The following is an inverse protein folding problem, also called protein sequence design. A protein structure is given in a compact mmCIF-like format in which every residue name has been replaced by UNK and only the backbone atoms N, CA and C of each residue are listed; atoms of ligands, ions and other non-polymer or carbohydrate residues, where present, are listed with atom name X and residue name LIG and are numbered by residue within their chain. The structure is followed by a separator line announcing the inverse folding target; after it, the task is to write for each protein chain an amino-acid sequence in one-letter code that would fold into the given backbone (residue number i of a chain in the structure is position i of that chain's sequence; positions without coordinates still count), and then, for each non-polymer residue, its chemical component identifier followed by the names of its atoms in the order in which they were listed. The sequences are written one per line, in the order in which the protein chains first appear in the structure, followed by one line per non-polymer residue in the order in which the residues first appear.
data_IF_861842093320
#
_entry.id   IF_861842093320
#
_cell.length_a   1.000
_cell.length_b   1.000
_cell.length_c   1.000
_cell.angle_alpha   90.00
_cell.angle_beta   90.00
_cell.angle_gamma   90.00
#
_symmetry.space_group_name_H-M   'P 1'
#
loop_
_entity.id
_entity.type
_entity.pdbx_description
1 polymer ?
#
# COMPACT_ATOMS: atom_id res chain seq x y z
N UNK A 1 -10.11 -7.83 7.27
CA UNK A 1 -9.70 -6.34 7.88
C UNK A 1 -11.14 -5.48 6.94
N UNK A 2 -12.11 -5.08 8.03
CA UNK A 2 -13.40 -4.62 8.23
C UNK A 2 -13.09 -2.81 7.50
N UNK A 3 -12.03 -2.17 8.14
CA UNK A 3 -11.81 -0.83 7.19
C UNK A 3 -11.29 -1.01 5.47
N UNK A 4 -10.54 -2.42 5.15
CA UNK A 4 -10.66 -2.50 3.83
C UNK A 4 -11.29 -2.35 3.27
N UNK A 5 -12.79 -3.31 3.71
CA UNK A 5 -14.31 -3.49 2.94
C UNK A 5 -14.73 -2.36 2.81
N UNK A 6 -14.95 -1.44 3.87
CA UNK A 6 -15.13 -0.22 3.98
C UNK A 6 -14.63 0.73 2.55
N UNK A 7 -13.29 0.60 2.69
CA UNK A 7 -12.65 1.01 1.46
C UNK A 7 -12.89 0.63 0.25
N UNK A 8 -12.64 -0.28 -0.08
CA UNK A 8 -13.20 -1.27 -1.23
C UNK A 8 -14.65 -0.86 -1.66
N UNK A 9 -15.51 -0.34 -1.06
CA UNK A 9 -16.87 -0.37 -1.71
C UNK A 9 -17.03 1.14 -1.51
N UNK A 10 -15.98 1.99 -1.12
CA UNK A 10 -15.82 3.28 -1.28
C UNK A 10 -15.24 3.92 -2.80
N UNK A 11 -14.60 2.80 -2.65
CA UNK A 11 -13.55 2.90 -4.14
C UNK A 11 -14.01 2.27 -5.23
N UNK A 12 -15.26 1.48 -5.14
CA UNK A 12 -15.91 0.81 -6.46
C UNK A 12 -16.86 2.15 -6.81
N UNK A 13 -17.17 3.21 -6.30
CA UNK A 13 -17.72 4.41 -6.25
C UNK A 13 -16.94 5.27 -7.04
N UNK A 14 -15.95 4.82 -7.20
CA UNK A 14 -15.18 6.24 -7.58
C UNK A 14 -14.57 5.92 -8.90
N UNK A 15 -13.86 6.42 -10.06
CA UNK A 15 -13.57 6.60 -11.33
C UNK A 15 -12.21 6.49 -11.01
N UNK A 16 -11.61 5.24 -10.28
CA UNK A 16 -10.26 4.70 -9.85
C UNK A 16 -9.17 4.36 -11.06
N UNK A 17 -10.05 3.51 -12.26
CA UNK A 17 -9.75 2.56 -13.46
C UNK A 17 -8.73 1.50 -12.30
N UNK A 18 -9.81 0.97 -11.44
CA UNK A 18 -9.47 -0.11 -10.47
C UNK A 18 -9.24 -1.30 -11.15
N UNK A 19 -7.95 -2.35 -10.92
CA UNK A 19 -7.68 -3.43 -11.46
C UNK A 19 -8.08 -4.43 -10.68
N UNK A 20 -8.97 -5.25 -11.63
CA UNK A 20 -8.98 -6.76 -10.62
C UNK A 20 -8.45 -7.51 -9.27
N UNK A 21 -8.80 -7.93 -8.84
CA UNK A 21 -8.20 -8.83 -7.99
C UNK A 21 -7.73 -9.98 -8.28
N UNK A 22 -6.29 -9.98 -7.55
CA UNK A 22 -4.95 -10.91 -8.07
C UNK A 22 -5.23 -12.51 -6.75
N UNK A 23 -4.70 -13.45 -7.34
CA UNK A 23 -4.92 -14.57 -6.83
C UNK A 23 -3.61 -14.73 -6.12
N UNK A 24 -3.86 -15.56 -5.08
CA UNK A 24 -2.13 -15.69 -3.68
C UNK A 24 -1.35 -15.84 -4.89
N UNK A 25 -1.19 -16.84 -6.03
CA UNK A 25 0.26 -16.96 -6.16
C UNK A 25 0.79 -16.10 -6.89
N UNK A 26 0.32 -15.29 -7.34
CA UNK A 26 0.60 -14.02 -8.10
C UNK A 26 0.74 -12.61 -7.76
N UNK A 27 0.18 -12.37 -6.20
CA UNK A 27 0.83 -11.88 -5.42
C UNK A 27 2.06 -12.42 -4.90
N UNK A 28 2.10 -13.77 -4.39
CA UNK A 28 3.30 -14.46 -3.67
C UNK A 28 4.51 -14.24 -4.90
N UNK A 29 4.09 -14.26 -6.02
CA UNK A 29 5.20 -14.21 -7.10
C UNK A 29 5.89 -12.65 -6.82
N UNK A 30 5.02 -11.75 -6.90
CA UNK A 30 5.36 -10.35 -6.98
C UNK A 30 6.17 -9.71 -6.14
N UNK A 31 5.67 -10.37 -4.74
CA UNK A 31 6.47 -9.52 -3.34
C UNK A 31 7.90 -10.22 -3.15
N UNK A 32 7.85 -11.65 -3.62
CA UNK A 32 9.30 -12.22 -3.74
C UNK A 32 10.14 -11.99 -4.35
N UNK A 33 9.36 -11.04 -6.07
CA UNK A 33 10.50 -10.87 -6.99
C UNK A 33 11.12 -9.56 -6.08
N UNK A 34 10.41 -8.48 -5.77
CA UNK A 34 10.68 -7.22 -5.30
C UNK A 34 11.18 -7.60 -3.76
N UNK A 35 11.50 -8.74 -2.89
CA UNK A 35 12.65 -8.87 -2.19
C UNK A 35 12.21 -9.56 -1.09
N UNK A 36 10.26 -9.45 -0.65
CA UNK A 36 9.95 -9.52 0.30
C UNK A 36 8.89 -10.51 0.44
N UNK A 37 9.00 -11.78 1.65
CA UNK A 37 7.73 -13.06 1.28
C UNK A 37 6.88 -11.83 1.94
N UNK A 38 5.24 -12.11 0.96
CA UNK A 38 4.30 -11.15 1.78
C UNK A 38 3.66 -11.66 2.90
N UNK A 39 3.05 -11.27 3.90
CA UNK A 39 2.08 -11.37 5.08
C UNK A 39 0.54 -11.84 4.14
N UNK A 40 -0.28 -12.66 5.22
CA UNK A 40 -1.03 -12.40 4.99
C UNK A 40 -2.05 -11.24 5.05
N UNK A 41 -1.85 -10.26 5.55
CA UNK A 41 -2.62 -8.80 5.31
C UNK A 41 -1.99 -8.08 3.81
N UNK A 42 -1.03 -7.95 3.03
CA UNK A 42 -0.86 -7.92 2.22
C UNK A 42 -1.87 -8.62 1.19
N UNK A 43 -1.24 -10.11 1.20
CA UNK A 43 -2.38 -10.88 0.32
C UNK A 43 -3.18 -10.85 0.37
N UNK A 44 -4.20 -10.21 1.55
CA UNK A 44 -5.45 -9.68 1.45
C UNK A 44 -5.97 -8.67 0.61
N UNK A 45 -5.08 -7.53 0.84
CA UNK A 45 -5.29 -6.33 0.14
C UNK A 45 -5.45 -6.70 -1.16
N UNK A 46 -5.04 -7.49 -1.79
CA UNK A 46 -4.38 -7.44 -3.02
C UNK A 46 -5.59 -8.33 -3.88
N UNK A 47 -5.97 -9.37 -2.82
CA UNK A 47 -6.84 -10.19 -2.89
C UNK A 47 -8.03 -9.31 -2.91
N UNK A 48 -8.36 -7.98 -2.54
CA UNK A 48 -9.57 -7.52 -2.30
C UNK A 48 -9.28 -6.10 -3.92
N UNK A 49 -8.18 -5.71 -3.98
CA UNK A 49 -8.52 -5.02 -5.46
C UNK A 49 -6.96 -4.84 -5.58
N UNK A 50 -6.79 -5.38 -6.97
CA UNK A 50 -5.57 -5.01 -8.05
C UNK A 50 -4.47 -3.92 -8.16
N UNK A 51 -5.23 -2.75 -7.64
CA UNK A 51 -4.64 -1.56 -7.74
C UNK A 51 -5.52 -0.35 -8.27
N UNK A 52 -4.73 0.17 -8.41
CA UNK A 52 -5.19 2.02 -9.32
C UNK A 52 -4.77 2.49 -10.14
N UNK A 53 -5.24 2.74 -11.46
CA UNK A 53 -4.52 3.42 -12.33
C UNK A 53 -4.56 4.93 -12.49
N UNK A 54 -5.33 5.88 -11.17
CA UNK A 54 -5.16 6.96 -10.79
C UNK A 54 -5.85 6.97 -9.49
N UNK A 55 -5.33 7.92 -8.77
CA UNK A 55 -5.37 8.36 -7.52
C UNK A 55 -7.07 8.01 -6.95
N UNK A 56 -7.43 7.24 -5.42
CA UNK A 56 -8.97 8.14 -5.18
C UNK A 56 -8.51 9.28 -4.76
N UNK A 57 -9.94 9.73 -4.17
CA UNK A 57 -10.19 11.02 -3.59
C UNK A 57 -9.21 12.01 -2.68
N UNK A 58 -8.91 11.02 -2.09
CA UNK A 58 -7.75 11.39 -1.13
C UNK A 58 -6.71 11.59 -1.54
N UNK A 59 -6.28 11.68 -2.78
CA UNK A 59 -5.37 11.68 -3.43
C UNK A 59 -4.01 10.43 -2.89
N UNK A 60 -4.82 9.30 -2.76
CA UNK A 60 -3.68 8.06 -2.43
C UNK A 60 -3.91 7.00 -3.49
N UNK A 61 -2.97 6.48 -4.12
CA UNK A 61 -3.02 5.62 -5.41
C UNK A 61 -2.34 4.67 -4.48
N UNK A 62 -3.08 2.89 -4.50
CA UNK A 62 -2.64 1.81 -4.54
C UNK A 62 -1.79 1.09 -5.85
N UNK A 63 -0.42 0.63 -6.04
CA UNK A 63 -0.30 0.49 -7.17
C UNK A 63 -0.43 -0.59 -7.51
N UNK A 64 -0.75 -0.51 -8.59
CA UNK A 64 -1.07 -2.15 -9.63
C UNK A 64 0.33 -2.78 -9.53
N UNK A 65 0.49 -4.51 -9.17
CA UNK A 65 1.68 -5.17 -9.16
C UNK A 65 2.76 -5.10 -10.41
N UNK A 66 2.48 -4.79 -11.04
CA UNK A 66 3.37 -4.47 -12.29
C UNK A 66 4.10 -3.58 -11.81
N UNK A 67 3.79 -1.95 -11.27
CA UNK A 67 4.53 -0.79 -10.83
C UNK A 67 4.84 -1.14 -9.91
N UNK A 68 4.83 -2.24 -8.79
CA UNK A 68 5.81 -2.65 -7.71
C UNK A 68 6.99 -3.43 -8.10
N UNK A 69 6.40 -4.24 -9.48
CA UNK A 69 8.35 -4.74 -9.92
C UNK A 69 8.84 -4.11 -10.93
N UNK A 70 8.06 -2.77 -11.29
CA UNK A 70 8.91 -1.66 -11.71
C UNK A 70 10.03 -0.98 -10.89
N UNK A 71 9.68 -1.17 -9.52
CA UNK A 71 10.34 -0.43 -8.71
C UNK A 71 10.98 -0.90 -7.89
N UNK A 72 11.11 -2.63 -7.77
CA UNK A 72 12.26 -3.46 -7.17
C UNK A 72 13.27 -3.10 -6.50
N UNK A 73 13.88 -2.25 -7.28
CA UNK A 73 15.02 -1.84 -7.43
C UNK A 73 15.26 -0.82 -6.20
N UNK A 74 13.97 -0.32 -5.95
CA UNK A 74 14.48 0.71 -4.74
C UNK A 74 13.69 0.09 -3.15
N UNK A 75 13.76 -1.17 -3.46
CA UNK A 75 13.39 -1.84 -2.17
C UNK A 75 14.85 -1.95 -1.12
N UNK A 76 14.42 -1.39 0.13
CA UNK A 76 15.05 -1.54 1.02
C UNK A 76 14.84 -2.02 2.34
N UNK A 77 15.75 -2.06 3.45
CA UNK A 77 15.50 -2.26 4.91
C UNK A 77 13.50 -1.75 5.58
N UNK A 78 13.10 -0.84 5.41
CA UNK A 78 12.42 -0.80 5.09
C UNK A 78 10.86 -1.11 4.23
N UNK A 79 11.12 -2.03 3.74
CA UNK A 79 10.19 -2.64 3.07
C UNK A 79 10.19 -2.09 1.18
N UNK A 80 9.19 -2.82 0.66
CA UNK A 80 8.61 -2.55 -0.74
C UNK A 80 8.20 -1.27 -0.72
N UNK A 81 8.12 -0.82 -1.98
CA UNK A 81 7.12 0.26 -2.61
C UNK A 81 5.96 -0.17 -3.01
N UNK A 82 4.61 0.39 -2.22
CA UNK A 82 3.50 -0.27 -2.52
C UNK A 82 1.76 0.86 -3.32
N UNK A 83 2.41 2.24 -2.38
CA UNK A 83 1.48 2.70 -2.61
C UNK A 83 2.25 4.50 -2.85
N UNK A 84 1.48 5.36 -3.57
CA UNK A 84 1.81 6.84 -3.34
C UNK A 84 0.66 8.04 -2.66
N UNK A 85 1.26 8.96 -2.65
CA UNK A 85 0.65 10.39 -2.38
C UNK A 85 0.72 11.23 -3.22
N UNK A 86 -0.34 12.35 -4.00
CA UNK A 86 -0.29 13.29 -4.57
C UNK A 86 0.70 13.60 -5.61
N UNK A 87 0.32 12.28 -6.46
CA UNK A 87 0.77 12.05 -8.11
C UNK A 87 2.37 11.81 -7.61
N UNK A 88 2.85 10.93 -7.00
CA UNK A 88 4.30 10.71 -6.35
C UNK A 88 5.07 11.43 -5.45
N UNK A 89 4.28 12.20 -4.92
CA UNK A 89 5.43 13.38 -4.22
C UNK A 89 6.06 12.97 -3.36
N UNK A 90 5.36 11.72 -2.57
CA UNK A 90 6.02 10.88 -1.64
C UNK A 90 5.34 9.49 -1.74
N UNK A 91 5.55 8.26 -1.22
CA UNK A 91 5.41 7.06 -1.26
C UNK A 91 5.27 6.42 0.44
N UNK A 92 4.98 5.34 -0.15
CA UNK A 92 4.33 4.23 1.68
C UNK A 92 5.25 2.70 0.93
N UNK A 93 6.06 2.30 2.22
CA UNK A 93 6.69 1.15 1.93
C UNK A 93 5.85 0.11 2.98
N UNK A 94 6.14 -0.97 2.21
CA UNK A 94 5.21 -2.43 3.45
C UNK A 94 6.37 -3.34 3.82
N UNK A 95 6.50 -3.65 4.62
CA UNK A 95 7.73 -4.98 5.08
C UNK A 95 7.07 -5.32 6.47
N UNK A 96 7.24 -6.91 6.04
CA UNK A 96 6.53 -7.98 7.05
C UNK A 96 7.47 -7.86 8.13
N UNK A 97 6.32 -7.87 9.32
CA UNK A 97 6.57 -8.38 10.75
C UNK A 97 7.07 -9.33 10.68
N UNK A 98 6.06 -10.51 10.32
CA UNK A 98 5.69 -11.79 10.92
C UNK A 98 5.05 -12.33 9.40
N UNK A 99 4.22 -13.33 9.19
CA UNK A 99 3.99 -14.23 8.44
C UNK A 99 1.82 -13.52 8.18
N UNK A 100 1.63 -12.93 9.38
CA UNK A 100 0.40 -12.34 9.29
C UNK A 100 0.42 -10.61 9.11
N UNK A 101 1.20 -10.01 9.25
CA UNK A 101 1.48 -8.46 9.41
C UNK A 101 2.20 -8.08 8.65
N UNK A 102 1.82 -6.66 7.93
CA UNK A 102 3.16 -5.88 7.64
C UNK A 102 2.93 -4.48 7.85
N UNK A 103 3.80 -3.73 8.60
CA UNK A 103 4.49 -2.65 8.65
C UNK A 103 3.81 -1.44 7.59
N UNK A 104 3.36 -0.15 7.66
CA UNK A 104 3.72 0.86 6.77
C UNK A 104 4.57 1.92 6.99
N UNK A 105 5.57 2.01 5.92
CA UNK A 105 6.57 2.88 6.22
C UNK A 105 6.06 4.38 5.36
N UNK A 106 6.31 5.76 5.54
CA UNK A 106 6.11 6.58 4.41
C UNK A 106 7.48 7.29 3.96
N UNK A 107 7.92 6.99 2.91
CA UNK A 107 9.17 7.86 2.35
C UNK A 107 9.11 8.89 1.25
N UNK A 108 9.69 9.86 2.49
CA UNK A 108 9.99 11.58 1.30
C UNK A 108 10.31 11.77 0.01
N UNK A 109 11.27 10.73 0.20
CA UNK A 109 12.50 10.84 -0.96
C UNK A 109 13.48 11.62 -0.77
N UNK A 110 13.65 12.59 0.21
CA UNK A 110 14.44 13.88 0.78
C UNK A 110 15.36 13.52 1.41
N UNK A 111 16.49 12.40 1.62
CA UNK A 111 17.24 11.87 2.41
C UNK A 111 16.99 11.47 3.61
N UNK A 112 15.63 11.82 3.93
CA UNK A 112 15.46 11.50 5.37
C UNK A 112 14.95 9.38 5.68
N UNK A 113 15.35 8.89 6.13
CA UNK A 113 14.75 7.71 6.67
C UNK A 113 13.40 7.56 6.55
N UNK A 114 12.84 6.46 6.32
CA UNK A 114 11.38 6.23 6.33
C UNK A 114 10.83 6.28 7.60
N UNK A 115 9.81 6.93 7.16
CA UNK A 115 8.87 7.07 8.99
C UNK A 115 7.86 5.86 9.05
N UNK A 116 7.93 5.18 10.25
CA UNK A 116 6.79 4.45 10.34
C UNK A 116 5.04 5.35 10.72
N UNK A 117 4.34 4.74 9.85
CA UNK A 117 3.17 5.31 9.57
C UNK A 117 1.99 4.05 10.60
N UNK A 118 1.94 2.95 10.48
CA UNK A 118 0.91 2.15 11.03
C UNK A 118 2.11 0.50 11.10
N UNK A 119 1.76 0.18 12.45
CA UNK A 119 2.49 -0.79 12.42
C UNK A 119 1.97 -2.63 11.82
N UNK A 120 0.25 -2.03 11.60
CA UNK A 120 -0.20 -2.74 10.55
C UNK A 120 -0.93 -2.16 9.58
N UNK A 121 -1.14 -3.03 8.50
CA UNK A 121 -1.74 -2.76 6.86
C UNK A 121 -3.49 -2.53 7.81
N UNK A 122 -3.91 -3.08 8.61
CA UNK A 122 -5.30 -2.73 9.36
C UNK A 122 -5.36 -1.50 10.38
N UNK A 123 -4.18 -0.92 10.82
CA UNK A 123 -4.06 0.34 11.44
C UNK A 123 -4.20 1.53 10.26
N UNK A 124 -3.19 1.23 9.30
CA UNK A 124 -3.01 2.17 7.73
C UNK A 124 -4.31 2.79 7.71
N UNK A 125 -5.53 1.81 7.31
CA UNK A 125 -6.77 1.26 7.01
C UNK A 125 -7.89 2.32 7.96
N UNK A 126 -7.15 1.48 8.86
CA UNK A 126 -8.68 2.16 10.17
C UNK A 126 -8.43 3.40 10.22
N UNK A 127 -6.88 4.09 10.39
CA UNK A 127 -7.04 5.59 10.35
C UNK A 127 -7.12 6.08 8.97
N UNK A 128 -7.16 5.82 8.01
CA UNK A 128 -7.47 6.27 6.66
C UNK A 128 -9.33 6.68 6.75
N UNK A 129 -9.60 5.60 6.96
CA UNK A 129 -11.60 5.51 7.33
C UNK A 129 -11.91 6.69 7.86
N UNK A 130 -10.62 6.94 9.71
CA UNK A 130 -11.05 7.62 10.70
C UNK A 130 -10.68 9.28 9.92
N UNK A 131 -9.93 9.70 9.32
CA UNK A 131 -9.11 10.46 9.29
C UNK A 131 -8.31 10.57 7.85
N UNK A 132 -8.56 10.05 6.53
CA UNK A 132 -7.45 9.99 5.66
C UNK A 132 -6.57 11.55 5.08
N UNK A 133 -7.15 12.66 5.76
CA UNK A 133 -6.44 13.60 5.56
C UNK A 133 -4.92 13.65 6.42
N UNK A 134 -5.27 13.29 7.40
CA UNK A 134 -4.19 13.55 8.68
C UNK A 134 -3.42 12.52 8.45
N UNK A 135 -3.69 11.16 8.23
CA UNK A 135 -3.43 9.85 8.08
C UNK A 135 -1.63 10.36 6.53
N UNK A 136 -2.44 11.11 5.32
CA UNK A 136 -1.98 10.87 4.27
C UNK A 136 -1.22 12.43 4.19
N UNK A 137 -1.22 13.37 5.03
CA UNK A 137 -0.84 14.78 5.00
C UNK A 137 0.34 15.10 6.23
N UNK A 138 0.54 14.29 7.67
CA UNK A 138 0.99 14.02 7.87
C UNK A 138 2.81 14.42 7.91
N UNK A 139 3.30 15.72 8.17
CA UNK A 139 4.64 15.68 8.01
C UNK A 139 4.85 15.61 9.74
N UNK A 140 6.34 15.08 10.00
CA UNK A 140 6.86 15.30 10.87
C UNK A 140 8.25 15.86 10.99
#
# INVERSE_FOLDING_TARGET
MKSLEILVRKWGKEDLLALPPYGESIVRATFLEAGIEPPKDLMHLYGAIGGMQVPDDELWRLWPLSEVVERKSDTNECGVLFSDYLLDSWAYRVKPNDAETSSVFVDYFDGRNPLLVARTLEQFFVAYVENADRLLTQTT
#
